data_IF_397755807036
#
_entry.id   IF_397755807036
#
_cell.length_a   1.000
_cell.length_b   1.000
_cell.length_c   1.000
_cell.angle_alpha   90.00
_cell.angle_beta   90.00
_cell.angle_gamma   90.00
#
_symmetry.space_group_name_H-M   'P 1'
#
loop_
_entity.id
_entity.type
_entity.pdbx_description
1 polymer ?
#
# COMPACT_ATOMS: atom_id res chain seq x y z
N UNK A 1 -6.55 -15.89 -4.83
CA UNK A 1 -7.20 -14.87 -4.72
C UNK A 1 -7.18 -14.20 -5.85
N UNK A 2 -5.78 -14.14 -6.55
CA UNK A 2 -5.58 -13.18 -7.69
C UNK A 2 -6.69 -13.93 -8.73
N UNK A 3 -7.22 -14.92 -9.21
CA UNK A 3 -7.89 -15.24 -10.38
C UNK A 3 -9.24 -14.21 -10.34
N UNK A 4 -10.07 -14.91 -8.53
CA UNK A 4 -10.96 -13.93 -8.23
C UNK A 4 -11.47 -12.37 -8.57
N UNK A 5 -9.86 -12.28 -8.25
CA UNK A 5 -9.75 -10.59 -8.94
C UNK A 5 -9.85 -10.31 -10.05
N UNK A 6 -9.75 -10.98 -10.77
CA UNK A 6 -9.43 -10.45 -12.14
C UNK A 6 -10.76 -10.73 -12.81
N UNK A 7 -12.02 -11.60 -12.40
CA UNK A 7 -13.50 -11.30 -12.80
C UNK A 7 -14.43 -10.38 -12.30
N UNK A 8 -14.29 -9.29 -13.27
CA UNK A 8 -15.39 -8.22 -12.90
C UNK A 8 -16.50 -8.34 -13.77
N UNK A 9 -17.24 -8.09 -12.96
CA UNK A 9 -19.04 -8.10 -13.27
C UNK A 9 -19.43 -6.18 -13.43
N UNK A 10 -19.08 -6.03 -14.65
CA UNK A 10 -19.12 -4.78 -15.13
C UNK A 10 -20.60 -4.19 -15.16
N UNK A 11 -20.78 -3.11 -14.83
CA UNK A 11 -22.31 -2.68 -14.63
C UNK A 11 -22.95 -2.04 -15.73
N UNK A 12 -22.17 -1.71 -17.48
CA UNK A 12 -22.26 -1.56 -18.32
C UNK A 12 -22.91 -2.62 -18.90
N UNK A 13 -22.34 -4.49 -18.59
CA UNK A 13 -22.92 -5.50 -19.44
C UNK A 13 -24.06 -5.84 -18.26
N UNK A 14 -24.98 -5.68 -18.71
CA UNK A 14 -26.44 -5.86 -18.00
C UNK A 14 -26.83 -7.44 -17.04
N UNK A 15 -25.82 -8.48 -18.41
CA UNK A 15 -26.08 -9.64 -17.74
C UNK A 15 -25.05 -10.18 -16.62
N UNK A 16 -23.71 -9.26 -16.73
CA UNK A 16 -22.49 -9.35 -15.92
C UNK A 16 -23.66 -8.67 -14.55
N UNK A 17 -24.04 -7.30 -14.35
CA UNK A 17 -24.88 -7.03 -13.08
C UNK A 17 -25.67 -7.62 -12.74
N UNK A 18 -26.83 -8.37 -13.36
CA UNK A 18 -27.84 -9.66 -13.20
C UNK A 18 -26.55 -10.40 -11.93
N UNK A 19 -25.66 -11.25 -13.23
CA UNK A 19 -25.02 -12.20 -12.28
C UNK A 19 -24.66 -11.63 -11.10
N UNK A 20 -24.05 -10.82 -10.59
CA UNK A 20 -23.55 -9.63 -9.98
C UNK A 20 -24.32 -9.81 -8.45
N UNK A 21 -25.69 -9.51 -8.64
CA UNK A 21 -26.93 -9.23 -7.88
C UNK A 21 -27.52 -10.54 -7.37
N UNK A 22 -27.35 -11.69 -8.28
CA UNK A 22 -27.25 -13.40 -7.66
C UNK A 22 -26.10 -13.65 -7.28
N UNK A 23 -25.06 -13.02 -7.65
CA UNK A 23 -23.75 -13.77 -6.67
C UNK A 23 -23.82 -12.81 -4.77
N UNK A 24 -24.68 -11.87 -4.76
CA UNK A 24 -24.65 -11.22 -3.78
C UNK A 24 -25.65 -11.99 -3.26
N UNK A 25 -27.19 -12.57 -3.24
CA UNK A 25 -28.10 -13.14 -3.17
C UNK A 25 -27.60 -14.44 -2.46
N UNK A 26 -26.62 -15.19 -3.29
CA UNK A 26 -25.95 -16.73 -3.14
C UNK A 26 -24.81 -16.46 -1.76
N UNK A 27 -24.27 -15.17 -1.78
CA UNK A 27 -22.93 -15.02 -0.51
C UNK A 27 -24.07 -15.00 0.37
N UNK A 28 -25.36 -14.27 0.93
CA UNK A 28 -25.86 -14.07 2.02
C UNK A 28 -26.14 -15.39 2.90
N UNK A 29 -25.73 -15.03 4.04
CA UNK A 29 -25.76 -15.88 5.47
C UNK A 29 -24.33 -16.86 5.72
N UNK A 30 -24.50 -18.18 5.21
CA UNK A 30 -23.03 -18.39 6.08
C UNK A 30 -22.03 -18.50 5.14
N UNK A 31 -22.22 -18.22 3.55
CA UNK A 31 -21.16 -18.03 2.15
C UNK A 31 -20.64 -16.61 2.44
N UNK A 32 -21.02 -15.79 3.01
CA UNK A 32 -21.04 -14.71 3.73
C UNK A 32 -19.85 -14.47 4.64
N UNK A 33 -20.26 -15.03 5.73
CA UNK A 33 -19.41 -15.30 6.87
C UNK A 33 -17.76 -16.13 6.48
N UNK A 34 -17.94 -16.81 5.75
CA UNK A 34 -16.83 -17.28 5.20
C UNK A 34 -16.12 -16.47 3.93
N UNK A 35 -16.71 -16.11 3.21
CA UNK A 35 -15.95 -14.79 2.70
C UNK A 35 -15.38 -13.49 3.48
N UNK A 36 -16.27 -13.04 4.28
CA UNK A 36 -15.76 -11.40 5.25
C UNK A 36 -14.93 -12.58 5.75
N UNK A 37 -14.82 -13.66 6.24
CA UNK A 37 -13.44 -14.01 7.40
C UNK A 37 -12.21 -13.96 6.61
N UNK A 38 -11.44 -14.30 5.62
CA UNK A 38 -10.92 -14.03 4.52
C UNK A 38 -10.57 -12.24 3.90
N UNK A 39 -12.07 -11.92 3.90
CA UNK A 39 -11.91 -10.71 3.27
C UNK A 39 -11.07 -9.40 4.29
N UNK A 40 -11.81 -9.70 5.52
CA UNK A 40 -11.35 -8.59 6.60
C UNK A 40 -10.05 -8.92 6.65
N UNK A 41 -8.90 -9.95 6.96
CA UNK A 41 -7.89 -10.21 6.97
C UNK A 41 -7.21 -9.74 5.81
N UNK A 42 -7.65 -10.34 4.89
CA UNK A 42 -6.69 -9.36 3.81
C UNK A 42 -6.54 -7.90 3.37
N UNK A 43 -7.91 -7.34 4.42
CA UNK A 43 -8.40 -6.18 4.08
C UNK A 43 -6.90 -5.32 5.02
N UNK A 44 -6.64 -6.10 6.22
CA UNK A 44 -6.10 -5.99 7.32
C UNK A 44 -4.50 -5.30 6.46
N UNK A 45 -4.24 -6.67 5.94
CA UNK A 45 -2.55 -6.75 5.36
C UNK A 45 -2.61 -5.54 4.03
N UNK A 46 -3.58 -5.52 3.06
CA UNK A 46 -3.09 -4.72 1.89
C UNK A 46 -4.42 -3.66 1.54
N UNK A 47 -5.43 -3.52 2.38
CA UNK A 47 -6.41 -2.22 2.21
C UNK A 47 -7.11 -3.10 1.21
N UNK A 48 -8.72 -2.56 1.19
CA UNK A 48 -9.91 -2.56 1.11
C UNK A 48 -9.62 -3.03 -0.76
N UNK A 49 -10.91 -3.72 -1.09
CA UNK A 49 -11.45 -3.29 -2.43
C UNK A 49 -11.65 -2.25 -3.04
N UNK A 50 -10.89 -2.28 -4.13
CA UNK A 50 -11.23 -1.07 -4.79
C UNK A 50 -12.49 -1.04 -5.77
N UNK A 51 -12.75 -2.23 -6.44
CA UNK A 51 -13.91 -2.41 -6.80
C UNK A 51 -15.39 -2.31 -6.07
N UNK A 52 -16.60 -2.55 -6.36
CA UNK A 52 -17.96 -2.79 -5.56
C UNK A 52 -17.54 -3.92 -5.07
N UNK A 53 -18.37 -4.24 -3.78
CA UNK A 53 -18.58 -5.90 -3.41
C UNK A 53 -19.59 -6.01 -2.43
N UNK A 54 -19.83 -7.42 -2.05
CA UNK A 54 -20.94 -7.96 -1.48
C UNK A 54 -21.35 -6.67 0.07
N UNK A 55 -20.47 -5.62 0.46
CA UNK A 55 -20.99 -4.53 1.20
C UNK A 55 -21.45 -3.42 0.76
N UNK A 56 -21.54 -3.03 -0.72
CA UNK A 56 -22.13 -2.34 -1.49
C UNK A 56 -22.99 -2.74 -2.00
N UNK A 57 -23.59 -3.65 -2.61
CA UNK A 57 -24.43 -4.11 -3.54
C UNK A 57 -25.40 -4.75 -2.73
N UNK A 58 -25.36 -5.62 -1.28
CA UNK A 58 -26.14 -6.12 -0.58
C UNK A 58 -27.58 -4.68 -0.09
N UNK A 59 -26.77 -3.78 0.21
CA UNK A 59 -27.92 -2.78 0.56
C UNK A 59 -28.44 -2.06 -0.56
N UNK A 60 -28.36 -1.91 -1.66
CA UNK A 60 -28.82 -1.86 -2.99
C UNK A 60 -29.70 -2.51 -3.05
N UNK A 61 -29.66 -3.98 -2.66
CA UNK A 61 -30.65 -5.08 -2.93
C UNK A 61 -31.72 -4.67 -2.22
N UNK A 62 -31.43 -4.30 -1.26
CA UNK A 62 -32.24 -4.40 -0.05
C UNK A 62 -32.99 -3.05 -0.10
N UNK A 63 -32.82 -2.03 -0.66
CA UNK A 63 -33.46 -0.67 -1.09
C UNK A 63 -34.28 -0.63 -2.00
N UNK A 64 -33.70 -1.90 -3.35
CA UNK A 64 -34.85 -1.78 -4.56
C UNK A 64 -35.96 -2.66 -4.40
N UNK A 65 -35.62 -3.70 -3.57
CA UNK A 65 -36.66 -4.69 -3.39
C UNK A 65 -37.80 -5.01 -2.13
N UNK A 66 -37.06 -4.15 -1.18
CA UNK A 66 -37.64 -4.04 0.22
C UNK A 66 -37.37 -4.71 1.50
N UNK A 67 -36.16 -5.30 1.04
CA UNK A 67 -35.05 -6.37 1.63
C UNK A 67 -34.52 -7.71 0.48
N UNK A 68 -34.04 -8.51 1.53
CA UNK A 68 -33.64 -9.18 0.66
C UNK A 68 -34.47 -10.41 -0.37
N UNK A 69 -34.46 -9.93 -1.15
CA UNK A 69 -35.38 -10.60 -2.07
C UNK A 69 -35.15 -12.62 -2.27
N UNK A 70 -36.68 -12.75 -2.61
CA UNK A 70 -35.88 -14.75 -3.25
C UNK A 70 -35.85 -14.68 -4.53
N UNK A 71 -34.78 -15.34 -5.15
CA UNK A 71 -34.38 -15.34 -6.71
C UNK A 71 -35.19 -15.79 -7.61
N UNK A 72 -36.81 -15.98 -6.88
CA UNK A 72 -37.84 -15.97 -7.14
C UNK A 72 -38.91 -14.92 -8.00
N UNK A 73 -38.58 -13.84 -6.87
CA UNK A 73 -39.20 -13.01 -6.86
C UNK A 73 -38.92 -11.51 -7.90
N UNK A 74 -37.26 -11.96 -8.56
CA UNK A 74 -36.83 -11.10 -9.28
C UNK A 74 -37.26 -11.55 -10.57
N UNK A 75 -38.17 -12.33 -10.94
CA UNK A 75 -38.85 -12.90 -12.18
C UNK A 75 -39.76 -11.64 -12.34
N UNK A 76 -39.26 -10.73 -13.32
CA UNK A 76 -40.49 -10.18 -14.29
C UNK A 76 -40.36 -8.84 -13.04
N UNK A 77 -39.82 -8.38 -12.14
CA UNK A 77 -39.78 -6.97 -11.81
C UNK A 77 -39.14 -6.27 -12.02
N UNK A 78 -39.47 -5.64 -12.84
CA UNK A 78 -38.64 -5.02 -13.94
C UNK A 78 -38.80 -3.17 -12.80
N UNK A 79 -39.10 -2.80 -11.85
CA UNK A 79 -39.20 -2.01 -11.16
C UNK A 79 -37.80 -2.08 -10.19
N UNK A 80 -37.60 -3.14 -9.43
CA UNK A 80 -37.03 -3.65 -8.34
C UNK A 80 -35.40 -3.59 -8.99
N UNK A 81 -35.48 -3.92 -10.31
CA UNK A 81 -34.21 -4.13 -11.46
C UNK A 81 -33.54 -2.62 -11.64
N UNK A 82 -34.78 -1.54 -12.28
CA UNK A 82 -34.63 -0.96 -12.56
C UNK A 82 -34.03 0.50 -10.95
N UNK A 83 -34.43 0.26 -10.23
CA UNK A 83 -33.68 0.75 -8.98
C UNK A 83 -32.46 -0.07 -8.42
N UNK A 84 -32.23 -1.02 -8.40
CA UNK A 84 -31.50 -1.34 -8.23
C UNK A 84 -29.88 -0.75 -9.16
N UNK A 85 -30.26 -1.08 -10.38
CA UNK A 85 -29.29 -0.32 -11.56
C UNK A 85 -29.55 1.21 -11.00
N UNK A 86 -30.06 1.83 -10.86
CA UNK A 86 -29.91 3.53 -10.59
C UNK A 86 -28.94 3.88 -9.05
N UNK A 87 -29.26 3.15 -8.21
CA UNK A 87 -28.66 2.80 -7.06
C UNK A 87 -27.06 2.39 -7.11
N UNK A 88 -26.86 1.41 -7.71
CA UNK A 88 -25.35 1.00 -8.10
C UNK A 88 -24.88 2.27 -9.15
N UNK A 89 -25.36 2.69 -9.99
CA UNK A 89 -25.02 3.53 -10.71
C UNK A 89 -24.48 4.71 -10.15
N UNK A 90 -25.01 5.62 -9.37
CA UNK A 90 -24.69 6.39 -8.17
C UNK A 90 -23.67 5.82 -7.70
N UNK A 91 -22.67 5.12 -7.13
CA UNK A 91 -21.60 4.54 -6.63
C UNK A 91 -20.50 5.10 -7.45
N UNK A 92 -19.76 5.38 -6.44
CA UNK A 92 -18.14 5.13 -7.33
C UNK A 92 -17.61 4.48 -7.95
N UNK A 93 -16.93 4.80 -8.83
CA UNK A 93 -15.75 3.74 -9.79
C UNK A 93 -14.95 3.76 -9.53
N UNK A 94 -13.91 2.71 -9.66
CA UNK A 94 -12.43 2.61 -8.73
C UNK A 94 -11.58 3.31 -9.37
N UNK A 95 -10.70 3.29 -8.42
CA UNK A 95 -10.01 4.68 -8.31
C UNK A 95 -8.70 4.16 -9.03
N UNK A 96 -8.76 3.00 -9.57
CA UNK A 96 -7.48 2.34 -10.34
C UNK A 96 -7.85 1.59 -11.37
N UNK A 97 -7.36 1.69 -12.67
CA UNK A 97 -7.82 0.92 -13.71
C UNK A 97 -7.12 -0.29 -13.68
N UNK A 98 -7.45 -0.86 -13.26
CA UNK A 98 -7.49 -2.47 -13.58
C UNK A 98 -7.81 -3.62 -14.39
N UNK A 99 -8.40 -2.79 -16.03
CA UNK A 99 -8.42 -3.58 -17.21
C UNK A 99 -7.67 -2.26 -18.09
N UNK A 100 -6.73 -2.51 -18.55
CA UNK A 100 -6.75 -1.84 -20.34
C UNK A 100 -7.51 -1.44 -21.11
N UNK A 101 -8.64 -0.55 -20.85
CA UNK A 101 -8.96 -0.48 -21.97
C UNK A 101 -8.18 0.16 -23.22
N UNK A 102 -9.01 -0.29 -24.55
CA UNK A 102 -8.35 0.39 -25.67
C UNK A 102 -9.41 1.36 -25.90
N UNK A 103 -8.74 2.17 -25.73
CA UNK A 103 -9.16 3.74 -25.94
C UNK A 103 -9.55 3.45 -27.89
N UNK A 104 -11.04 3.52 -27.94
CA UNK A 104 -11.88 3.74 -29.40
C UNK A 104 -11.65 4.70 -29.95
N UNK A 105 -10.98 5.84 -29.46
CA UNK A 105 -11.08 7.15 -29.78
C UNK A 105 -12.71 7.98 -29.88
N UNK A 106 -14.04 7.66 -29.34
CA UNK A 106 -15.19 8.23 -29.40
C UNK A 106 -15.72 8.12 -27.90
N UNK A 107 -15.43 8.32 -26.74
CA UNK A 107 -16.04 7.62 -25.60
C UNK A 107 -15.38 8.96 -24.75
N UNK A 108 -16.14 9.76 -24.16
CA UNK A 108 -16.00 10.99 -23.17
C UNK A 108 -16.02 10.34 -21.75
N UNK A 109 -16.16 9.04 -21.77
CA UNK A 109 -16.20 7.97 -20.40
C UNK A 109 -15.16 7.93 -19.91
N UNK A 110 -14.18 8.22 -18.94
CA UNK A 110 -13.10 7.99 -17.95
C UNK A 110 -13.13 6.30 -17.84
N UNK A 111 -11.99 5.92 -18.04
CA UNK A 111 -11.74 4.56 -18.56
C UNK A 111 -12.08 3.43 -16.58
N UNK A 112 -12.02 4.51 -15.76
CA UNK A 112 -12.49 3.76 -14.82
C UNK A 112 -14.25 3.57 -14.67
N UNK A 113 -14.67 4.55 -15.15
CA UNK A 113 -16.55 4.25 -15.14
C UNK A 113 -16.75 2.93 -16.29
N UNK A 114 -15.88 2.59 -17.17
CA UNK A 114 -16.01 1.41 -17.99
C UNK A 114 -15.88 0.01 -16.86
N UNK A 115 -15.23 0.09 -16.44
CA UNK A 115 -14.41 -1.06 -15.51
C UNK A 115 -15.24 -0.71 -13.92
N UNK A 116 -16.54 -0.51 -13.65
CA UNK A 116 -16.99 -0.35 -12.52
C UNK A 116 -18.11 -1.57 -12.60
N UNK A 117 -18.00 -2.03 -11.59
CA UNK A 117 -18.65 -3.29 -10.97
C UNK A 117 -18.58 -4.20 -10.07
N UNK A 118 -18.87 -4.68 -9.70
CA UNK A 118 -18.73 -6.51 -8.65
C UNK A 118 -17.79 -7.05 -8.99
N UNK A 119 -16.59 -6.43 -8.12
CA UNK A 119 -15.48 -8.51 -7.74
C UNK A 119 -15.87 -9.05 -6.34
N UNK A 120 -16.10 -10.63 -6.76
CA UNK A 120 -15.77 -10.95 -5.45
C UNK A 120 -14.94 -11.14 -4.76
N UNK A 121 -13.74 -10.59 -5.55
CA UNK A 121 -12.57 -10.54 -4.30
C UNK A 121 -11.54 -9.56 -5.37
N UNK A 122 -11.99 -8.30 -4.92
CA UNK A 122 -11.39 -6.88 -5.97
C UNK A 122 -9.85 -7.10 -5.82
N UNK A 123 -9.46 -6.34 -6.65
CA UNK A 123 -8.05 -5.92 -6.87
C UNK A 123 -7.85 -4.62 -4.91
N UNK A 124 -7.15 -4.57 -4.55
CA UNK A 124 -6.84 -3.75 -3.60
C UNK A 124 -6.10 -2.22 -3.74
N UNK A 125 -7.13 -1.50 -3.14
CA UNK A 125 -6.52 0.09 -3.45
C UNK A 125 -5.32 0.42 -2.64
N UNK A 126 -4.25 0.60 -3.69
CA UNK A 126 -3.07 0.84 -2.94
C UNK A 126 -2.36 2.45 -3.64
N UNK A 127 -1.65 2.90 -2.84
CA UNK A 127 -1.29 4.45 -2.84
C UNK A 127 -0.32 4.74 -4.14
N UNK A 128 0.43 4.05 -4.32
CA UNK A 128 1.56 3.58 -5.18
C UNK A 128 1.24 3.75 -6.54
N UNK A 129 -0.07 2.44 -6.45
CA UNK A 129 -0.95 1.89 -7.71
C UNK A 129 -1.45 3.10 -8.08
N UNK A 130 -1.99 3.90 -7.55
CA UNK A 130 -2.79 5.14 -7.70
C UNK A 130 -1.51 6.33 -8.25
N UNK A 131 -0.49 6.56 -7.69
CA UNK A 131 0.87 7.57 -8.23
C UNK A 131 1.10 7.24 -9.37
N UNK A 132 1.12 5.08 -9.63
CA UNK A 132 1.43 5.02 -11.09
C UNK A 132 0.38 5.28 -11.96
N UNK A 133 -0.43 5.28 -12.04
CA UNK A 133 -1.90 5.42 -12.98
C UNK A 133 -1.80 6.84 -13.36
N UNK A 134 -1.76 7.76 -12.33
CA UNK A 134 -1.62 8.98 -12.80
C UNK A 134 -0.59 9.62 -13.75
N UNK A 135 0.88 8.82 -13.89
CA UNK A 135 1.95 9.20 -14.57
C UNK A 135 1.94 8.79 -15.82
N UNK A 136 1.60 8.01 -16.00
CA UNK A 136 1.32 6.91 -17.25
C UNK A 136 0.48 7.03 -18.08
N UNK A 137 0.61 6.74 -19.48
CA UNK A 137 -0.13 6.89 -20.48
C UNK A 137 -0.56 8.18 -20.77
N UNK A 138 -2.38 8.00 -20.72
CA UNK A 138 -2.89 9.56 -21.53
C UNK A 138 -3.33 10.94 -20.07
N UNK A 139 -2.90 10.39 -18.76
CA UNK A 139 -2.82 11.06 -17.94
C UNK A 139 -1.75 11.88 -17.94
N UNK A 140 -0.71 11.81 -18.86
CA UNK A 140 0.46 12.32 -18.64
C UNK A 140 0.97 12.93 -19.86
N UNK A 141 -0.02 12.82 -20.68
CA UNK A 141 -0.03 12.64 -22.38
C UNK A 141 1.61 12.55 -23.15
N UNK A 142 1.67 12.97 -24.49
CA UNK A 142 2.80 12.45 -25.40
C UNK A 142 4.14 13.41 -24.92
N UNK A 143 5.25 13.39 -24.92
CA UNK A 143 6.44 13.94 -25.32
C UNK A 143 6.05 14.96 -26.52
N UNK A 144 7.06 15.70 -26.51
CA UNK A 144 7.80 16.61 -27.64
C UNK A 144 7.93 15.75 -29.04
N UNK A 145 8.17 14.38 -28.93
CA UNK A 145 8.23 13.32 -29.87
C UNK A 145 7.40 12.63 -29.96
N UNK A 146 6.16 12.64 -29.81
CA UNK A 146 4.70 12.03 -29.36
C UNK A 146 4.84 10.89 -28.63
N UNK A 147 6.31 10.48 -28.13
CA UNK A 147 6.22 8.93 -27.41
C UNK A 147 5.51 9.11 -26.34
N UNK A 148 4.43 7.80 -25.81
CA UNK A 148 3.74 8.23 -24.73
C UNK A 148 4.46 7.39 -23.24
N UNK A 149 4.05 7.71 -22.60
CA UNK A 149 5.15 7.08 -20.98
C UNK A 149 4.27 5.64 -20.82
N UNK A 150 4.57 4.53 -21.09
CA UNK A 150 4.41 3.01 -21.06
C UNK A 150 3.89 2.73 -19.68
N UNK A 151 5.29 3.07 -18.91
CA UNK A 151 5.76 2.25 -17.91
C UNK A 151 5.63 3.27 -16.53
N UNK A 152 5.45 3.20 -15.58
CA UNK A 152 6.03 4.25 -14.44
C UNK A 152 7.40 3.64 -13.88
N UNK A 153 7.88 4.15 -13.10
CA UNK A 153 9.06 4.61 -12.25
C UNK A 153 8.94 3.97 -11.35
N UNK A 154 9.93 3.33 -10.05
CA UNK A 154 10.20 2.99 -8.76
C UNK A 154 10.40 4.52 -7.97
N UNK A 155 10.85 5.49 -8.76
CA UNK A 155 11.59 6.77 -8.48
C UNK A 155 9.92 7.76 -8.07
N UNK A 156 9.09 7.13 -9.11
CA UNK A 156 7.73 8.12 -9.38
C UNK A 156 6.92 8.03 -8.14
N UNK A 157 6.92 7.19 -6.77
CA UNK A 157 6.57 6.40 -5.59
C UNK A 157 6.93 7.43 -4.67
N UNK A 158 8.82 8.03 -4.39
CA UNK A 158 9.48 8.38 -3.94
C UNK A 158 9.43 10.00 -4.10
N UNK A 159 9.11 10.32 -5.25
CA UNK A 159 8.91 11.93 -5.56
C UNK A 159 7.43 12.16 -5.36
N UNK A 160 6.75 11.20 -5.71
CA UNK A 160 5.49 11.63 -5.10
C UNK A 160 4.93 12.02 -3.59
N UNK A 161 5.69 11.19 -3.05
CA UNK A 161 5.62 11.12 -1.61
C UNK A 161 6.72 12.25 -1.13
N UNK A 162 7.03 13.19 -1.55
CA UNK A 162 7.88 13.93 -1.32
C UNK A 162 9.53 14.19 -1.57
N UNK A 163 10.41 13.08 -2.02
CA UNK A 163 11.54 13.36 -2.41
C UNK A 163 11.88 14.63 -3.63
N UNK A 164 12.88 15.24 -3.39
CA UNK A 164 12.92 16.29 -4.27
C UNK A 164 14.45 15.60 -5.12
N UNK A 165 15.44 14.72 -4.35
CA UNK A 165 16.15 13.77 -4.67
C UNK A 165 15.71 13.00 -5.71
N UNK A 166 14.61 12.16 -5.76
CA UNK A 166 13.79 11.62 -6.83
C UNK A 166 13.20 11.83 -7.89
N UNK A 167 12.77 13.03 -7.83
CA UNK A 167 12.48 14.13 -8.51
C UNK A 167 12.95 14.54 -9.71
N UNK A 168 14.46 14.69 -9.06
CA UNK A 168 15.99 15.45 -9.75
C UNK A 168 16.46 14.13 -10.95
N UNK A 169 16.20 12.94 -10.17
CA UNK A 169 16.56 11.95 -11.11
C UNK A 169 15.43 11.52 -11.95
N UNK A 170 14.35 11.85 -11.97
CA UNK A 170 13.52 11.46 -13.05
C UNK A 170 13.42 12.80 -13.83
N UNK A 171 13.77 13.82 -14.05
CA UNK A 171 13.79 15.10 -14.63
C UNK A 171 15.38 15.26 -15.22
N UNK A 172 16.45 14.13 -15.04
CA UNK A 172 17.67 13.77 -15.61
C UNK A 172 17.52 12.81 -16.44
N UNK A 173 16.77 11.62 -16.66
CA UNK A 173 15.79 10.67 -17.08
C UNK A 173 15.58 11.11 -18.33
N UNK A 174 14.56 12.26 -18.10
CA UNK A 174 13.47 13.12 -19.19
C UNK A 174 12.04 12.47 -18.89
N UNK A 175 11.66 11.89 -17.65
CA UNK A 175 10.63 11.79 -17.63
C UNK A 175 9.56 12.83 -17.31
N UNK A 176 9.88 13.99 -16.94
CA UNK A 176 9.83 15.41 -17.00
C UNK A 176 9.25 16.17 -18.45
N UNK A 177 9.68 15.47 -18.95
CA UNK A 177 9.26 15.84 -20.77
C UNK A 177 7.54 15.43 -20.96
N UNK A 178 7.15 15.04 -20.46
CA UNK A 178 5.52 14.67 -20.37
C UNK A 178 5.11 15.63 -20.76
N UNK A 179 4.20 16.16 -21.41
CA UNK A 179 3.52 17.27 -21.31
C UNK A 179 2.48 17.40 -20.06
N UNK A 180 1.81 16.46 -19.25
CA UNK A 180 1.28 16.14 -18.12
C UNK A 180 1.63 16.02 -16.76
N UNK A 181 3.52 15.61 -17.24
CA UNK A 181 3.75 14.67 -15.86
C UNK A 181 4.10 15.97 -14.85
N UNK A 182 4.60 16.91 -14.99
CA UNK A 182 4.90 17.66 -14.15
C UNK A 182 3.83 18.12 -13.21
N UNK A 183 2.95 18.62 -13.91
CA UNK A 183 1.67 18.90 -13.24
C UNK A 183 0.69 17.92 -12.66
N UNK A 184 0.82 16.44 -12.87
CA UNK A 184 0.28 15.43 -12.30
C UNK A 184 1.01 15.12 -10.99
N UNK A 185 2.33 15.11 -11.02
CA UNK A 185 2.91 14.73 -9.56
C UNK A 185 3.02 16.30 -8.54
N UNK A 186 2.91 17.26 -9.20
CA UNK A 186 2.63 18.41 -8.61
C UNK A 186 1.27 18.04 -7.45
N UNK A 187 0.39 17.53 -8.33
CA UNK A 187 -1.32 17.49 -7.69
C UNK A 187 -1.10 16.18 -6.22
N UNK A 188 -0.44 14.82 -7.35
CA UNK A 188 -0.52 14.06 -6.15
C UNK A 188 0.08 14.45 -4.42
N UNK A 189 1.17 15.35 -5.10
CA UNK A 189 2.31 15.78 -3.78
C UNK A 189 1.75 16.26 -2.86
N UNK A 190 0.65 17.72 -3.39
CA UNK A 190 -0.31 18.36 -2.62
C UNK A 190 -1.16 17.29 -2.47
N UNK A 191 -2.21 16.78 -2.29
CA UNK A 191 -3.36 15.50 -2.15
C UNK A 191 -2.55 14.62 -1.14
N UNK A 192 -1.00 14.35 -1.48
CA UNK A 192 -0.85 13.29 -0.06
C UNK A 192 -0.08 13.92 1.38
N UNK A 193 0.47 14.94 1.23
CA UNK A 193 0.53 15.70 2.04
C UNK A 193 -0.47 16.58 2.61
N UNK A 194 -2.14 16.14 2.28
CA UNK A 194 -3.17 16.70 2.63
C UNK A 194 -3.95 15.44 3.37
N UNK A 195 -3.12 14.54 3.00
CA UNK A 195 -4.31 12.83 3.48
C UNK A 195 -4.33 13.20 4.64
N UNK A 196 -5.01 12.92 5.38
CA UNK A 196 -5.26 12.26 6.77
C UNK A 196 -4.73 11.20 7.09
N UNK A 197 -4.44 10.80 8.37
CA UNK A 197 -4.15 9.75 9.04
C UNK A 197 -4.76 8.35 8.74
N UNK A 198 -5.95 8.54 8.35
CA UNK A 198 -6.71 7.29 8.12
C UNK A 198 -6.05 6.89 6.95
N UNK A 199 -5.88 7.76 5.78
CA UNK A 199 -5.21 6.85 4.51
C UNK A 199 -3.75 5.93 5.06
N UNK A 200 -3.04 6.56 5.60
CA UNK A 200 -1.64 5.56 6.63
C UNK A 200 -1.89 4.32 7.53
N UNK A 201 -3.58 4.54 8.47
CA UNK A 201 -3.39 3.56 8.86
C UNK A 201 -4.48 2.58 8.56
N UNK A 202 -5.05 2.73 6.99
CA UNK A 202 -5.96 2.06 6.71
C UNK A 202 -5.99 0.40 6.68
N UNK A 203 -4.18 -0.01 6.40
CA UNK A 203 -3.63 -1.23 5.96
C UNK A 203 -2.39 -1.02 6.64
N UNK A 204 -2.06 -2.78 7.08
CA UNK A 204 -0.27 -2.65 6.96
C UNK A 204 0.38 -2.10 5.86
N UNK A 205 0.09 -2.57 4.72
CA UNK A 205 0.59 -1.88 3.55
C UNK A 205 0.93 -0.37 3.45
N UNK A 206 -0.19 0.48 3.59
CA UNK A 206 -0.09 1.99 3.83
C UNK A 206 1.08 2.33 4.93
N UNK A 207 0.70 1.72 6.07
CA UNK A 207 1.42 1.93 7.52
C UNK A 207 3.11 1.77 7.15
N UNK A 208 2.97 0.40 6.60
CA UNK A 208 4.79 0.16 6.46
C UNK A 208 5.27 1.55 5.30
N UNK A 209 4.86 1.53 4.14
CA UNK A 209 4.70 2.79 2.85
C UNK A 209 5.39 4.11 3.34
N UNK A 210 4.36 4.66 4.72
CA UNK A 210 4.20 5.61 5.73
C UNK A 210 5.67 5.41 6.69
N UNK A 211 5.65 4.05 6.64
CA UNK A 211 7.01 4.33 7.73
C UNK A 211 8.64 4.65 7.04
N UNK A 212 8.23 4.39 5.79
CA UNK A 212 9.57 4.68 5.25
C UNK A 212 9.67 6.30 4.63
N UNK A 213 8.41 6.91 4.79
CA UNK A 213 8.66 8.40 4.14
C UNK A 213 9.50 9.05 4.74
N UNK A 214 9.92 9.18 6.04
CA UNK A 214 10.84 9.88 7.04
C UNK A 214 12.23 10.40 5.96
N UNK A 215 12.74 8.73 5.68
CA UNK A 215 13.61 8.60 4.71
C UNK A 215 14.07 9.51 3.11
N UNK A 216 13.03 9.79 3.09
CA UNK A 216 12.87 10.86 1.39
C UNK A 216 13.32 12.33 1.35
N UNK A 217 12.78 12.44 3.28
CA UNK A 217 13.15 13.70 4.26
C UNK A 217 14.84 14.44 3.94
N UNK A 218 14.72 15.83 3.20
CA UNK A 218 16.35 16.08 3.40
C UNK A 218 16.59 16.53 5.32
N UNK A 219 17.68 16.11 5.40
CA UNK A 219 18.43 15.97 6.40
C UNK A 219 18.80 17.80 6.83
N UNK A 220 18.40 18.54 7.61
CA UNK A 220 18.58 19.85 8.22
C UNK A 220 19.44 19.69 9.37
N UNK A 221 19.43 21.35 10.28
CA UNK A 221 20.00 21.51 11.04
C UNK A 221 20.03 20.93 12.66
N UNK A 222 20.78 20.42 13.10
CA UNK A 222 20.31 19.12 14.21
C UNK A 222 20.81 17.91 13.76
N UNK A 223 21.42 17.78 12.17
CA UNK A 223 21.90 15.87 12.02
C UNK A 223 23.40 16.52 12.12
N UNK A 224 23.99 15.51 11.82
CA UNK A 224 25.77 15.19 11.40
C UNK A 224 25.68 15.64 10.01
N UNK A 225 26.65 16.48 10.00
CA UNK A 225 27.01 16.74 8.75
C UNK A 225 26.77 16.04 7.48
N UNK A 226 27.26 14.81 7.92
CA UNK A 226 27.38 13.73 6.28
C UNK A 226 26.13 13.35 6.41
N UNK A 227 25.13 13.50 7.10
CA UNK A 227 23.90 13.68 6.98
C UNK A 227 23.19 14.19 5.53
N UNK A 228 23.44 15.52 5.73
CA UNK A 228 22.68 16.89 5.26
C UNK A 228 23.77 17.17 3.78
N UNK A 229 24.37 16.05 3.47
CA UNK A 229 24.28 15.78 2.23
C UNK A 229 23.95 15.27 0.79
N UNK A 230 24.10 15.56 0.00
CA UNK A 230 23.07 14.74 -1.32
C UNK A 230 23.35 13.55 -1.55
N UNK A 231 24.61 13.44 -1.09
CA UNK A 231 24.92 11.56 -0.96
C UNK A 231 24.24 10.87 0.04
N UNK A 232 24.04 11.71 0.93
CA UNK A 232 23.04 10.88 2.03
C UNK A 232 21.56 10.82 1.78
N UNK A 233 21.52 11.89 1.19
CA UNK A 233 19.66 11.62 0.26
C UNK A 233 19.49 11.05 -0.52
N UNK A 234 20.54 10.28 -1.23
CA UNK A 234 20.38 9.12 -2.24
C UNK A 234 20.76 7.96 -1.55
N UNK A 235 21.37 7.81 -0.66
CA UNK A 235 21.61 6.55 0.12
C UNK A 235 20.22 6.65 1.00
N UNK A 236 19.63 7.75 1.19
CA UNK A 236 18.08 7.33 2.11
C UNK A 236 17.55 6.83 1.16
N UNK A 237 17.58 7.58 -0.48
CA UNK A 237 16.51 7.06 -1.32
C UNK A 237 16.53 5.67 -1.84
N UNK A 238 18.12 4.92 -2.25
CA UNK A 238 18.23 3.99 -2.26
C UNK A 238 17.79 2.40 -0.39
N UNK A 239 17.81 3.00 0.44
CA UNK A 239 17.21 2.84 1.18
C UNK A 239 15.46 1.93 1.33
N UNK A 240 14.66 3.33 1.09
CA UNK A 240 13.64 3.52 0.74
C UNK A 240 13.31 2.66 -0.76
N UNK A 241 14.07 2.82 -1.51
CA UNK A 241 13.34 1.88 -2.94
C UNK A 241 13.67 0.36 -2.51
N UNK A 242 15.04 -0.14 -1.86
CA UNK A 242 14.82 -1.73 -1.46
C UNK A 242 13.97 -2.13 -0.68
N UNK A 243 13.44 -1.29 0.10
CA UNK A 243 12.25 -1.51 1.59
C UNK A 243 11.39 -1.43 0.39
N UNK A 244 10.85 -0.11 -0.08
CA UNK A 244 9.78 -0.34 -1.26
C UNK A 244 9.37 -1.95 -2.15
N UNK A 245 10.37 -2.34 -2.76
CA UNK A 245 10.72 -3.28 -3.60
C UNK A 245 10.22 -4.49 -2.29
N UNK A 246 11.09 -4.83 -1.53
CA UNK A 246 10.38 -5.63 -0.50
C UNK A 246 9.02 -5.67 -0.47
N UNK A 247 8.66 -4.37 0.39
CA UNK A 247 7.04 -4.26 0.52
C UNK A 247 5.96 -5.05 -1.11
N UNK A 248 6.46 -4.61 -2.55
CA UNK A 248 5.67 -5.30 -2.74
C UNK A 248 5.40 -6.76 -3.65
N UNK A 249 6.93 -7.40 -3.33
CA UNK A 249 7.28 -8.73 -2.94
C UNK A 249 6.51 -9.38 -2.31
N UNK A 250 6.24 -8.84 -0.89
CA UNK A 250 5.67 -9.77 -0.25
C UNK A 250 4.41 -9.85 0.01
N UNK A 251 3.90 -8.48 -0.77
CA UNK A 251 2.23 -8.72 -1.09
C UNK A 251 2.01 -9.09 -1.92
N UNK A 252 2.44 -9.79 -3.13
CA UNK A 252 2.49 -10.37 -4.14
C UNK A 252 2.71 -11.96 -3.48
N UNK A 253 1.92 -12.04 -3.54
CA UNK A 253 1.14 -14.30 -3.07
C UNK A 253 2.80 -14.75 -3.84
N UNK A 254 3.96 -14.69 -3.47
CA UNK A 254 5.29 -15.63 -3.25
C UNK A 254 5.44 -16.35 -2.38
N UNK A 255 5.62 -17.94 -2.12
CA UNK A 255 6.01 -18.59 -1.27
C UNK A 255 7.56 -19.28 -1.76
N UNK A 256 8.62 -18.65 -1.77
CA UNK A 256 9.70 -19.44 -1.63
C UNK A 256 10.70 -18.73 -0.73
N UNK A 257 11.39 -18.56 0.77
CA UNK A 257 12.11 -17.88 1.08
C UNK A 257 13.49 -19.01 1.12
N UNK A 258 14.57 -18.53 -0.10
CA UNK A 258 16.00 -19.21 0.09
C UNK A 258 16.84 -19.30 1.34
N UNK A 259 16.64 -20.52 2.06
CA UNK A 259 17.78 -20.00 3.63
C UNK A 259 19.15 -20.05 3.52
N UNK A 260 19.89 -18.84 3.37
CA UNK A 260 21.39 -19.28 3.67
C UNK A 260 21.91 -19.33 4.81
N UNK A 261 22.46 -20.47 5.13
CA UNK A 261 23.61 -20.86 6.18
C UNK A 261 24.42 -20.43 5.99
N UNK A 262 24.65 -19.03 7.06
CA UNK A 262 26.64 -18.53 7.22
C UNK A 262 27.08 -19.19 8.21
N UNK A 263 28.16 -20.11 8.22
CA UNK A 263 28.66 -20.59 9.27
C UNK A 263 29.43 -19.24 10.32
N UNK A 264 29.31 -19.55 11.13
CA UNK A 264 29.89 -18.48 12.07
C UNK A 264 31.30 -18.93 12.67
N UNK A 265 32.04 -17.92 12.81
CA UNK A 265 33.54 -18.03 12.44
C UNK A 265 33.63 -17.09 13.99
N UNK A 266 34.58 -17.35 15.37
CA UNK A 266 34.67 -16.14 15.89
C UNK A 266 35.60 -14.92 15.03
N UNK A 267 35.36 -13.64 15.55
CA UNK A 267 35.90 -12.83 14.88
C UNK A 267 36.71 -11.95 16.09
N UNK A 268 37.61 -11.71 15.79
CA UNK A 268 38.39 -10.84 16.69
C UNK A 268 37.74 -9.57 17.12
N UNK A 269 37.98 -9.34 18.52
CA UNK A 269 37.25 -8.64 19.43
C UNK A 269 37.95 -7.20 18.79
N UNK A 270 37.41 -6.25 17.88
CA UNK A 270 37.53 -4.84 17.90
C UNK A 270 36.59 -3.79 18.77
N UNK A 271 37.27 -2.63 19.38
CA UNK A 271 36.79 -2.04 19.92
C UNK A 271 36.01 -1.20 18.77
N UNK A 272 34.66 -1.62 18.38
CA UNK A 272 34.15 -0.82 16.84
C UNK A 272 32.89 -0.13 18.08
N UNK A 273 33.03 0.67 18.88
CA UNK A 273 31.86 1.42 19.01
C UNK A 273 30.73 1.61 17.58
N UNK A 274 29.58 0.79 17.00
CA UNK A 274 29.04 1.65 16.09
C UNK A 274 28.22 2.57 16.77
N UNK A 275 27.19 3.04 15.81
CA UNK A 275 26.14 4.06 15.92
C UNK A 275 24.53 3.07 15.13
N UNK A 276 23.27 4.15 15.40
CA UNK A 276 22.71 4.06 14.92
C UNK A 276 21.93 5.45 14.03
N UNK A 277 21.81 5.00 12.56
CA UNK A 277 21.87 6.19 11.99
C UNK A 277 20.30 6.52 12.57
N UNK A 278 20.15 8.01 12.95
CA UNK A 278 19.44 9.19 13.59
C UNK A 278 18.24 9.03 13.29
N UNK A 279 17.26 8.00 13.05
CA UNK A 279 16.06 8.25 12.04
C UNK A 279 14.79 8.39 13.14
N UNK A 280 15.26 9.10 13.86
CA UNK A 280 13.80 9.23 14.80
C UNK A 280 12.37 8.71 14.45
N UNK A 281 12.04 9.09 13.58
CA UNK A 281 11.03 9.11 13.23
C UNK A 281 10.83 7.70 12.06
N UNK A 282 11.29 7.30 11.82
CA UNK A 282 11.51 5.83 11.38
C UNK A 282 11.09 4.94 12.25
N UNK A 283 12.06 4.61 13.20
CA UNK A 283 11.81 3.95 14.62
C UNK A 283 10.65 4.02 15.12
N UNK A 284 10.60 5.45 15.26
CA UNK A 284 8.94 5.70 16.24
C UNK A 284 7.69 4.57 15.34
N UNK A 285 7.69 5.11 13.90
CA UNK A 285 6.77 4.66 13.16
C UNK A 285 6.94 3.06 12.79
N UNK A 286 7.90 2.31 13.16
CA UNK A 286 8.08 1.24 12.80
C UNK A 286 7.99 0.24 13.89
N UNK A 287 8.35 0.87 15.13
CA UNK A 287 7.32 0.34 16.75
C UNK A 287 6.22 0.36 16.93
N UNK A 288 5.51 1.13 16.17
CA UNK A 288 4.13 1.25 16.14
C UNK A 288 3.69 0.65 15.19
N UNK A 289 3.99 -0.21 13.95
CA UNK A 289 3.80 -1.02 12.94
C UNK A 289 4.06 -2.40 13.41
N UNK A 290 4.75 -2.71 14.17
CA UNK A 290 5.21 -4.18 14.99
C UNK A 290 3.92 -4.40 15.92
N UNK A 291 3.45 -3.32 16.90
CA UNK A 291 2.84 -3.24 17.60
C UNK A 291 0.95 -3.29 16.89
N UNK A 292 1.06 -2.60 15.91
CA UNK A 292 -0.26 -2.45 15.36
C UNK A 292 -0.48 -3.79 14.77
N UNK A 293 0.62 -4.86 14.28
CA UNK A 293 0.35 -5.79 13.69
C UNK A 293 0.52 -7.17 14.56
N UNK A 294 0.99 -7.08 15.63
CA UNK A 294 0.72 -7.96 16.84
C UNK A 294 -1.22 -7.79 17.15
N UNK A 295 -1.46 -6.63 17.65
CA UNK A 295 -2.70 -5.98 17.57
C UNK A 295 -3.98 -6.79 16.50
N UNK A 296 -3.41 -6.27 15.60
CA UNK A 296 -4.64 -6.38 14.57
C UNK A 296 -4.10 -8.27 14.11
N UNK A 297 -3.18 -8.99 14.04
CA UNK A 297 -3.33 -10.44 14.28
C UNK A 297 -3.81 -10.95 15.26
N UNK A 298 -3.89 -11.25 16.38
CA UNK A 298 -4.31 -11.24 17.88
C UNK A 298 -5.93 -10.77 17.68
N UNK A 299 -6.54 -9.68 17.18
CA UNK A 299 -7.86 -9.71 17.13
C UNK A 299 -8.37 -10.48 15.92
N UNK A 300 -8.10 -10.90 14.96
CA UNK A 300 -8.39 -12.00 14.25
C UNK A 300 -8.02 -13.28 14.67
N UNK A 301 -7.51 -13.71 15.78
CA UNK A 301 -7.42 -15.20 16.33
C UNK A 301 -6.32 -15.54 15.57
N UNK A 302 -5.60 -14.91 15.01
CA UNK A 302 -4.19 -15.51 13.77
C UNK A 302 -2.88 -15.51 14.55
N UNK A 303 -2.35 -14.76 15.82
CA UNK A 303 -1.31 -14.46 16.73
C UNK A 303 -1.23 -16.00 17.50
N UNK A 304 0.04 -16.50 17.14
CA UNK A 304 0.89 -17.83 18.10
C UNK A 304 1.10 -16.51 19.60
N UNK A 305 1.29 -17.60 20.15
CA UNK A 305 2.66 -17.02 21.60
C UNK A 305 3.82 -16.43 21.08
N UNK A 306 4.53 -17.33 20.33
CA UNK A 306 5.88 -17.40 19.91
C UNK A 306 5.98 -16.01 18.68
N UNK A 307 5.10 -16.07 17.99
CA UNK A 307 4.97 -14.29 17.41
C UNK A 307 4.42 -13.37 17.75
N UNK A 308 3.07 -13.78 18.88
CA UNK A 308 3.45 -12.36 19.72
C UNK A 308 4.59 -11.81 20.45
N UNK A 309 5.64 -12.96 21.08
CA UNK A 309 6.75 -12.49 21.94
C UNK A 309 7.35 -11.79 21.10
N UNK A 310 7.52 -12.44 19.52
CA UNK A 310 8.51 -12.06 18.75
C UNK A 310 8.41 -10.02 17.96
N UNK A 311 6.94 -10.16 17.99
CA UNK A 311 6.37 -8.74 17.58
C UNK A 311 6.52 -7.58 18.98
N UNK A 312 6.18 -7.81 19.73
CA UNK A 312 6.91 -7.75 20.48
C UNK A 312 8.51 -6.74 21.29
N UNK A 313 9.04 -8.31 21.13
CA UNK A 313 10.54 -8.27 21.34
C UNK A 313 10.76 -6.56 19.85
N UNK A 314 10.36 -7.32 18.72
CA UNK A 314 10.81 -6.05 17.45
C UNK A 314 10.55 -4.51 18.13
N UNK A 315 8.97 -4.51 18.51
CA UNK A 315 9.01 -3.31 18.87
C UNK A 315 9.66 -2.72 19.90
N UNK A 316 10.05 -3.53 21.11
CA UNK A 316 11.22 -2.96 21.91
C UNK A 316 11.80 -2.53 21.43
N UNK A 317 12.69 -3.20 20.37
CA UNK A 317 14.13 -2.87 19.92
C UNK A 317 14.00 -1.96 18.89
N UNK A 318 13.16 -1.39 18.22
CA UNK A 318 12.71 -0.18 17.30
C UNK A 318 12.94 1.00 18.59
N UNK A 319 12.20 0.77 19.58
CA UNK A 319 12.30 2.02 20.97
C UNK A 319 13.32 2.26 21.08
N UNK A 320 14.26 1.14 21.28
CA UNK A 320 15.59 0.95 22.13
C UNK A 320 16.64 2.31 21.07
N UNK A 321 16.52 1.46 19.45
CA UNK A 321 16.59 2.90 18.06
C UNK A 321 16.57 3.90 18.14
N UNK A 322 15.27 4.56 18.27
CA UNK A 322 14.71 5.58 18.47
C UNK A 322 15.29 6.10 19.64
N UNK A 323 15.70 5.61 20.85
CA UNK A 323 16.34 6.49 22.17
C UNK A 323 17.63 6.51 22.06
N UNK A 324 18.31 6.01 21.25
CA UNK A 324 19.82 5.93 21.07
C UNK A 324 19.54 7.10 19.91
N UNK A 325 18.83 7.15 18.70
CA UNK A 325 19.11 7.99 17.93
C UNK A 325 18.83 9.53 18.47
N UNK A 326 17.46 9.50 19.27
CA UNK A 326 17.72 11.06 20.39
C UNK A 326 18.65 11.33 20.88
N UNK A 327 19.40 10.20 21.67
CA UNK A 327 20.72 10.61 22.45
C UNK A 327 21.93 11.18 21.43
N UNK A 328 22.06 10.51 20.60
CA UNK A 328 23.26 10.84 19.17
C UNK A 328 22.69 12.25 18.80
N UNK A 329 21.59 12.31 18.24
CA UNK A 329 21.23 13.70 17.91
C UNK A 329 21.31 14.92 19.30
N UNK A 330 21.55 15.03 20.16
CA UNK A 330 21.24 15.35 21.41
C UNK A 330 23.43 15.56 21.92
N UNK A 331 23.89 14.40 21.46
CA UNK A 331 25.07 14.42 21.68
C UNK A 331 25.47 13.79 23.54
N UNK A 332 24.59 12.97 23.41
CA UNK A 332 24.41 12.30 24.85
C UNK A 332 25.18 10.86 24.46
N UNK A 333 26.10 10.32 24.75
CA UNK A 333 26.91 9.10 24.91
C UNK A 333 25.80 8.36 25.38
N UNK A 334 26.09 7.16 24.35
CA UNK A 334 25.26 5.59 24.69
C UNK A 334 25.70 4.97 25.81
N UNK A 335 25.13 4.33 26.67
CA UNK A 335 25.63 3.24 27.68
C UNK A 335 26.15 1.77 26.75
N UNK A 336 26.99 1.58 27.85
CA UNK A 336 27.81 -0.01 27.51
C UNK A 336 26.88 -0.74 27.26
N UNK A 337 25.48 -0.98 27.66
CA UNK A 337 24.31 -2.25 27.17
C UNK A 337 23.72 -1.46 25.76
N UNK A 338 23.61 -0.34 25.08
CA UNK A 338 22.99 0.25 23.49
C UNK A 338 24.26 -0.46 22.57
N UNK A 339 25.84 -0.03 22.91
CA UNK A 339 26.66 -0.52 22.43
C UNK A 339 26.53 -1.62 21.99
N UNK A 340 26.28 -2.69 23.04
CA UNK A 340 25.98 -4.20 23.18
C UNK A 340 25.04 -4.20 22.14
N UNK A 341 24.14 -3.85 22.37
CA UNK A 341 22.64 -4.02 21.36
C UNK A 341 23.03 -3.58 20.00
N UNK A 342 24.40 -2.44 19.40
CA UNK A 342 24.70 -2.58 18.40
C UNK A 342 25.26 -3.56 17.66
N UNK A 343 26.39 -3.68 18.30
CA UNK A 343 27.25 -5.03 18.34
C UNK A 343 26.63 -6.12 18.06
N UNK A 344 25.56 -6.54 18.75
CA UNK A 344 24.65 -8.30 18.91
C UNK A 344 23.45 -7.75 17.35
N UNK A 345 23.20 -6.62 16.77
CA UNK A 345 22.19 -6.72 16.04
C UNK A 345 21.97 -7.74 15.10
N UNK A 346 22.91 -8.12 14.25
CA UNK A 346 22.61 -9.40 13.47
C UNK A 346 22.32 -10.43 14.33
N UNK A 347 23.05 -10.63 15.71
CA UNK A 347 22.56 -11.91 16.78
C UNK A 347 20.90 -12.10 16.88
N UNK A 348 20.81 -10.47 17.26
CA UNK A 348 19.36 -10.38 17.49
C UNK A 348 17.99 -10.98 16.68
N UNK A 349 18.84 -10.14 15.45
CA UNK A 349 17.25 -10.35 14.11
C UNK A 349 17.48 -12.22 13.78
N UNK A 350 18.81 -13.08 13.52
CA UNK A 350 18.41 -14.24 13.50
C UNK A 350 17.50 -15.15 14.57
N UNK A 351 17.58 -14.72 15.27
CA UNK A 351 16.34 -15.15 16.67
C UNK A 351 14.85 -14.53 16.53
N UNK A 352 14.41 -13.95 15.65
CA UNK A 352 13.08 -13.80 14.95
C UNK A 352 12.52 -14.41 14.16
#
# INVERSE_FOLDING_TARGET
>A
MMWYGQIGFIQSEEDLDRSALLMTLAMNGDAFKQWESIYVVTSFFAGTSDDLTYYEYLPAIEAAYGGVPEVSALIGNTDGWNTFRSLTAAMDPPAINSIPTMDDGDSDTKTTDANKGFRFMGQRFTIDEAIFQQLVYDNVQADASGNQRMLPDTLDVAAALGSDTAYSILEQQGDTGYAGYTENMETLRTNISQASDTLWTSSLYSNWLHTLTPLLEEKGEGYPSFMRSSQWAKKDLETFAGRYAELKHDTVLYAKQVMAEMGGGELPQWDDRGYVEPEVEVWTRFSNLATKTAEGLKSYGLLSEEDETNLNRLAQMADQFKTMSEKELSNTLLTDDEYDLIRNYGGNLEHF
#
